data_IF_621637540242
#
_entry.id   IF_621637540242
#
_cell.length_a   1.000
_cell.length_b   1.000
_cell.length_c   1.000
_cell.angle_alpha   90.00
_cell.angle_beta   90.00
_cell.angle_gamma   90.00
#
_symmetry.space_group_name_H-M   'P 1'
#
loop_
_entity.id
_entity.type
_entity.pdbx_description
1 polymer ?
#
# COMPACT_ATOMS: atom_id res chain seq x y z
N UNK A 1 -3.00 17.61 7.20
CA UNK A 1 -3.77 17.26 6.22
C UNK A 1 -4.93 15.94 6.15
N UNK A 2 -5.61 16.60 6.32
CA UNK A 2 -7.20 15.39 6.18
C UNK A 2 -7.13 14.34 4.63
N UNK A 3 -6.81 13.53 4.35
CA UNK A 3 -6.73 12.51 3.38
C UNK A 3 -8.45 12.19 3.24
N UNK A 4 -8.56 12.38 1.38
CA UNK A 4 -10.01 12.53 1.30
C UNK A 4 -10.03 10.84 1.74
N UNK A 5 -11.80 10.25 2.39
CA UNK A 5 -11.82 9.51 2.76
C UNK A 5 -10.97 8.10 1.79
N UNK A 6 -11.45 8.26 0.03
CA UNK A 6 -11.12 7.28 -0.65
C UNK A 6 -9.64 7.26 -1.10
N UNK A 7 -9.32 8.24 -0.85
CA UNK A 7 -7.80 8.11 -0.92
C UNK A 7 -7.17 7.38 -0.06
N UNK A 8 -7.11 7.58 0.94
CA UNK A 8 -7.04 7.03 2.45
C UNK A 8 -7.42 5.31 1.81
N UNK A 9 -8.56 4.80 1.85
CA UNK A 9 -8.41 3.18 1.56
C UNK A 9 -8.27 3.15 0.19
N UNK A 10 -7.82 3.84 -0.93
CA UNK A 10 -6.48 2.99 -1.79
C UNK A 10 -5.43 2.76 -1.42
N UNK A 11 -4.68 4.03 -0.67
CA UNK A 11 -3.27 4.05 -0.17
C UNK A 11 -2.80 2.94 1.14
N UNK A 12 -3.95 2.58 2.23
CA UNK A 12 -4.00 1.20 2.91
C UNK A 12 -3.91 0.17 2.33
N UNK A 13 -4.67 -0.28 1.40
CA UNK A 13 -4.36 -1.06 0.50
C UNK A 13 -3.30 -1.60 -0.07
N UNK A 14 -2.89 -0.38 -0.60
CA UNK A 14 -0.97 -0.43 -1.10
C UNK A 14 -0.10 -0.69 -0.31
N UNK A 15 -0.33 -0.22 0.97
CA UNK A 15 0.38 -0.51 1.90
C UNK A 15 0.07 -1.63 3.01
N UNK A 16 -0.85 -2.57 2.83
CA UNK A 16 -1.23 -4.17 3.29
C UNK A 16 -0.27 -4.75 2.14
N UNK A 17 -0.97 -4.87 0.97
CA UNK A 17 0.14 -5.48 0.24
C UNK A 17 1.37 -5.34 0.12
N UNK A 18 2.06 -4.28 0.48
CA UNK A 18 3.21 -4.12 0.93
C UNK A 18 3.90 -5.39 1.64
N UNK A 19 3.35 -4.93 2.87
CA UNK A 19 3.05 -5.81 4.36
C UNK A 19 3.13 -7.47 3.79
N UNK A 20 2.10 -7.75 2.72
CA UNK A 20 1.67 -8.95 2.74
C UNK A 20 3.43 -9.40 2.09
N UNK A 21 3.90 -8.82 1.18
CA UNK A 21 5.12 -9.08 0.27
C UNK A 21 6.34 -9.07 1.34
N UNK A 22 5.93 -8.41 2.28
CA UNK A 22 7.01 -8.34 3.38
C UNK A 22 7.19 -9.70 4.10
N UNK A 23 5.82 -10.23 4.42
CA UNK A 23 5.75 -11.73 5.57
C UNK A 23 6.14 -12.56 4.74
N UNK A 24 6.17 -12.35 3.31
CA UNK A 24 6.37 -12.99 2.22
C UNK A 24 7.69 -13.44 2.04
N UNK A 25 8.78 -12.89 2.28
CA UNK A 25 10.06 -12.43 1.74
C UNK A 25 10.09 -11.79 0.18
N UNK A 26 9.33 -11.06 -0.32
CA UNK A 26 9.10 -10.69 -1.40
C UNK A 26 9.54 -11.63 -2.57
N UNK A 27 8.46 -12.74 -2.74
CA UNK A 27 8.48 -13.45 -3.82
C UNK A 27 8.49 -13.11 -5.09
N UNK A 28 8.59 -13.44 -6.11
CA UNK A 28 8.38 -12.88 -7.73
C UNK A 28 7.22 -13.40 -8.06
N UNK A 29 6.87 -12.44 -8.78
CA UNK A 29 5.38 -12.10 -9.16
C UNK A 29 4.31 -11.37 -8.10
N UNK A 30 4.40 -12.26 -7.08
CA UNK A 30 3.53 -11.25 -5.94
C UNK A 30 3.27 -9.72 -5.88
N UNK A 31 3.73 -9.20 -5.88
CA UNK A 31 3.57 -7.50 -6.11
C UNK A 31 2.58 -7.36 -7.45
N UNK A 32 3.10 -8.35 -8.61
CA UNK A 32 1.85 -8.26 -9.70
C UNK A 32 0.48 -8.40 -9.42
N UNK A 33 0.25 -9.96 -8.66
CA UNK A 33 -0.47 -10.51 -8.53
C UNK A 33 -1.35 -9.53 -7.48
N UNK A 34 -0.65 -9.02 -6.54
CA UNK A 34 -1.40 -8.05 -5.49
C UNK A 34 -1.98 -6.50 -6.14
N UNK A 35 -1.27 -6.52 -7.15
CA UNK A 35 -1.43 -5.28 -7.52
C UNK A 35 -2.92 -5.33 -8.89
N UNK A 36 -2.72 -6.52 -9.49
CA UNK A 36 -4.02 -7.05 -10.14
C UNK A 36 -5.45 -7.06 -9.06
N UNK A 37 -5.43 -7.19 -7.98
CA UNK A 37 -6.13 -7.59 -7.17
C UNK A 37 -7.32 -6.76 -6.76
N UNK A 38 -6.13 -4.97 -6.19
CA UNK A 38 -6.39 -4.02 -6.08
C UNK A 38 -6.96 -3.32 -6.83
N UNK A 39 -6.27 -3.38 -8.11
CA UNK A 39 -6.96 -3.06 -9.40
C UNK A 39 -8.43 -3.01 -9.65
N UNK A 40 -8.56 -4.55 -9.63
CA UNK A 40 -9.95 -4.94 -9.73
C UNK A 40 -11.36 -3.80 -8.41
N UNK A 41 -10.54 -4.00 -7.67
CA UNK A 41 -11.60 -3.51 -6.44
C UNK A 41 -11.86 -2.07 -6.67
N UNK A 42 -10.12 -1.14 -6.86
CA UNK A 42 -10.12 0.26 -6.83
C UNK A 42 -10.77 0.86 -7.88
N UNK A 43 -10.18 0.25 -9.33
CA UNK A 43 -10.58 0.83 -10.91
C UNK A 43 -9.42 1.84 -10.75
N UNK A 44 -8.43 1.54 -9.82
CA UNK A 44 -6.85 1.83 -10.49
C UNK A 44 -5.93 1.60 -11.16
N UNK A 45 -5.23 1.73 -12.61
CA UNK A 45 -4.15 1.07 -13.12
C UNK A 45 -3.22 0.72 -12.38
N UNK A 46 -2.94 -0.98 -12.95
CA UNK A 46 -1.92 -1.82 -12.55
C UNK A 46 -0.46 -1.65 -12.05
N UNK A 47 0.21 -0.65 -12.99
CA UNK A 47 0.95 0.10 -12.54
C UNK A 47 1.37 1.27 -11.67
N UNK A 48 0.24 1.98 -11.76
CA UNK A 48 0.22 2.86 -10.39
C UNK A 48 0.36 2.32 -9.34
N UNK A 49 -0.62 1.18 -8.77
CA UNK A 49 -0.95 0.04 -7.88
C UNK A 49 0.89 0.09 -7.64
N UNK A 50 1.74 -0.55 -8.54
CA UNK A 50 2.58 -1.73 -8.65
C UNK A 50 4.04 -0.53 -7.99
N UNK A 51 4.03 0.79 -8.79
CA UNK A 51 4.97 1.53 -8.50
C UNK A 51 5.18 2.36 -6.99
N UNK A 52 3.60 2.07 -6.69
CA UNK A 52 3.32 2.67 -5.08
C UNK A 52 3.79 1.76 -4.31
N UNK A 53 3.59 0.70 -4.37
CA UNK A 53 3.76 -1.16 -3.45
C UNK A 53 5.65 -0.62 -3.38
N UNK A 54 6.20 -0.52 -4.97
CA UNK A 54 8.07 -0.36 -4.69
C UNK A 54 7.98 1.17 -4.06
N UNK A 55 7.57 2.40 -4.28
CA UNK A 55 7.66 3.31 -2.57
C UNK A 55 7.63 2.92 -1.66
N UNK A 56 6.68 2.33 -0.90
CA UNK A 56 6.86 1.77 0.42
C UNK A 56 7.99 0.75 0.27
N UNK A 57 8.67 0.45 -0.52
CA UNK A 57 9.82 -0.80 -0.12
C UNK A 57 10.61 0.45 0.10
N UNK A 58 10.98 0.90 -0.62
CA UNK A 58 12.28 2.35 -0.53
C UNK A 58 12.20 2.72 0.67
N UNK A 59 11.04 3.44 0.78
CA UNK A 59 10.81 4.04 2.46
C UNK A 59 10.92 3.13 3.25
N UNK A 60 10.89 1.92 3.06
CA UNK A 60 10.48 0.88 4.36
C UNK A 60 12.77 0.25 3.96
N UNK A 61 12.70 0.61 3.45
CA UNK A 61 14.72 0.31 3.16
C UNK A 61 14.99 -1.00 2.85
N UNK A 62 13.61 -1.20 1.85
CA UNK A 62 14.35 -2.73 1.61
C UNK A 62 14.58 -2.09 -0.20
N UNK A 63 13.97 -1.37 -1.12
CA UNK A 63 14.93 -1.20 -2.15
C UNK A 63 15.76 -0.22 -2.13
N UNK A 64 16.32 0.55 -2.94
CA UNK A 64 17.05 1.85 -3.24
C UNK A 64 15.76 2.92 -2.99
N UNK A 65 16.26 4.04 -2.68
CA UNK A 65 15.81 5.61 -2.77
C UNK A 65 15.01 5.43 -3.65
N UNK A 66 13.92 6.02 -3.93
CA UNK A 66 12.83 6.43 -4.59
C UNK A 66 12.20 7.46 -4.45
N UNK A 67 11.57 8.28 -5.63
CA UNK A 67 10.79 9.60 -5.91
C UNK A 67 9.43 9.15 -4.95
N UNK A 68 9.46 8.48 -3.97
CA UNK A 68 8.25 8.50 -2.89
C UNK A 68 7.85 9.80 -2.51
N UNK A 69 6.52 9.89 -2.54
CA UNK A 69 5.77 11.02 -2.80
C UNK A 69 5.51 11.54 -1.39
N UNK A 70 6.12 12.86 -0.92
CA UNK A 70 5.30 13.27 0.44
C UNK A 70 4.46 12.15 1.35
N UNK A 71 3.26 12.60 0.58
CA UNK A 71 1.84 11.71 1.27
C UNK A 71 2.23 9.81 1.19
N UNK A 72 2.91 9.15 0.63
CA UNK A 72 3.64 7.91 0.52
C UNK A 72 4.34 8.06 1.87
N UNK A 73 5.51 9.06 2.42
CA UNK A 73 6.20 8.88 3.41
C UNK A 73 5.48 9.17 4.46
N UNK A 74 4.67 9.90 4.65
CA UNK A 74 3.78 10.12 5.58
C UNK A 74 2.71 9.07 6.12
N UNK A 75 2.03 8.48 5.12
CA UNK A 75 1.45 7.43 5.71
C UNK A 75 1.76 6.19 6.47
N UNK A 76 3.31 6.00 5.38
CA UNK A 76 4.07 5.11 5.99
C UNK A 76 4.50 5.46 7.68
N UNK A 77 4.47 6.41 7.94
CA UNK A 77 4.98 7.06 8.96
C UNK A 77 4.12 6.63 9.94
N UNK A 78 2.71 7.03 9.63
CA UNK A 78 1.61 6.88 10.43
C UNK A 78 0.98 5.00 10.58
N UNK A 79 1.44 4.79 9.26
CA UNK A 79 0.31 3.12 9.67
C UNK A 79 1.41 2.15 9.15
N UNK A 80 2.35 2.05 8.83
CA UNK A 80 3.61 1.28 8.63
C UNK A 80 4.14 0.53 9.51
N UNK A 81 3.94 0.45 11.21
CA UNK A 81 4.18 0.04 12.17
C UNK A 81 2.73 -0.94 12.49
N UNK A 82 1.56 -0.82 11.77
CA UNK A 82 0.54 -2.09 11.73
C UNK A 82 0.83 -3.69 11.41
N UNK A 83 0.14 -4.38 11.99
CA UNK A 83 -0.04 -5.50 11.71
C UNK A 83 -0.86 -5.44 10.24
N UNK A 84 -0.59 -7.05 9.27
CA UNK A 84 -1.76 -7.17 8.27
C UNK A 84 -3.30 -6.71 8.83
N UNK A 85 -3.79 -7.52 9.65
CA UNK A 85 -4.64 -7.87 10.59
C UNK A 85 -5.19 -6.27 11.04
N UNK A 86 -4.49 -5.19 11.47
CA UNK A 86 -4.82 -4.08 11.79
C UNK A 86 -5.18 -3.06 10.37
N UNK A 87 -4.48 -3.06 9.64
CA UNK A 87 -4.87 -2.54 8.25
C UNK A 87 -5.72 -3.08 7.47
N UNK A 88 -6.17 -4.44 7.80
CA UNK A 88 -7.46 -5.20 7.01
C UNK A 88 -9.02 -4.32 8.01
N UNK A 89 -8.73 -4.27 8.84
CA UNK A 89 -9.90 -3.86 9.96
C UNK A 89 -10.01 -2.29 9.74
N UNK A 90 -8.91 -1.28 9.53
CA UNK A 90 -8.79 -0.22 9.03
C UNK A 90 -9.33 -0.01 7.33
N UNK A 91 -9.15 -0.63 6.41
CA UNK A 91 -9.71 -0.82 5.17
C UNK A 91 -11.00 -1.06 5.38
N UNK A 92 -11.61 -1.99 6.01
CA UNK A 92 -12.85 -2.48 6.38
C UNK A 92 -13.41 -1.15 7.03
N UNK A 93 -12.98 -0.29 7.53
CA UNK A 93 -13.81 0.74 8.71
C UNK A 93 -13.93 1.75 7.63
N UNK A 94 -13.34 2.00 6.90
CA UNK A 94 -13.39 3.28 5.40
C UNK A 94 -13.71 3.07 4.48
N UNK A 95 -13.62 1.50 4.03
CA UNK A 95 -15.04 1.01 2.85
C UNK A 95 -16.20 1.67 2.60
N UNK A 96 -16.91 2.11 3.87
CA UNK A 96 -18.37 2.50 3.73
C UNK A 96 -18.87 4.25 3.87
N UNK A 97 -17.92 5.07 2.94
CA UNK A 97 -18.06 6.24 3.14
C UNK A 97 -18.22 5.98 1.43
#
# INVERSE_FOLDING_TARGET
MAYPETSLWHELRRLLAFKKQESLGFPRGKQSEFSRDISQKSGLEVDNISAKICNYKSVAGVNNESNASVNTKQLYSQYGHKSIAELQELITLHKRA
#
